data_IF_583827933608
#
_entry.id   IF_583827933608
#
_cell.length_a   1.000
_cell.length_b   1.000
_cell.length_c   1.000
_cell.angle_alpha   90.00
_cell.angle_beta   90.00
_cell.angle_gamma   90.00
#
_symmetry.space_group_name_H-M   'P 1'
#
loop_
_entity.id
_entity.type
_entity.pdbx_description
1 polymer ?
#
# COMPACT_ATOMS: atom_id res chain seq x y z
N UNK A 1 25.60 -25.15 30.61
CA UNK A 1 25.12 -24.98 29.59
C UNK A 1 23.54 -25.82 29.95
N UNK A 2 22.47 -24.72 30.27
CA UNK A 2 21.18 -25.23 30.42
C UNK A 2 20.37 -25.87 29.41
N UNK A 3 20.02 -27.40 29.73
CA UNK A 3 19.57 -27.89 28.54
C UNK A 3 17.81 -27.88 28.49
N UNK A 4 17.85 -27.22 27.17
CA UNK A 4 16.20 -26.95 26.35
C UNK A 4 15.58 -27.95 26.63
N UNK A 5 14.08 -27.92 27.22
CA UNK A 5 13.45 -29.12 27.72
C UNK A 5 12.83 -29.34 26.02
N UNK A 6 12.36 -30.73 25.86
CA UNK A 6 11.30 -31.02 24.56
C UNK A 6 10.11 -30.20 24.79
N UNK A 7 9.55 -29.90 25.74
CA UNK A 7 8.58 -29.18 25.53
C UNK A 7 9.07 -27.98 24.78
N UNK A 8 9.71 -26.85 25.15
CA UNK A 8 10.57 -25.80 25.05
C UNK A 8 10.77 -25.89 23.13
N UNK A 9 11.61 -26.97 22.91
CA UNK A 9 11.60 -26.98 21.00
C UNK A 9 10.55 -27.18 20.85
N UNK A 10 9.42 -28.06 21.14
CA UNK A 10 8.50 -28.17 20.19
C UNK A 10 7.25 -26.90 20.62
N UNK A 11 7.60 -26.30 21.20
CA UNK A 11 6.95 -24.82 20.77
C UNK A 11 7.00 -24.03 19.97
N UNK A 12 8.83 -23.78 19.85
CA UNK A 12 9.50 -23.18 19.09
C UNK A 12 9.07 -23.20 17.59
N UNK A 13 8.95 -24.90 17.45
CA UNK A 13 8.78 -25.57 16.07
C UNK A 13 7.07 -25.15 15.61
N UNK A 14 6.59 -25.05 16.52
CA UNK A 14 5.05 -24.84 16.23
C UNK A 14 4.71 -23.00 15.94
N UNK A 15 5.67 -22.31 16.77
CA UNK A 15 5.79 -20.47 16.27
C UNK A 15 6.32 -20.27 15.24
N UNK A 16 7.41 -21.02 15.06
CA UNK A 16 8.43 -20.70 13.54
C UNK A 16 7.69 -21.02 12.29
N UNK A 17 6.36 -22.51 12.28
CA UNK A 17 5.80 -23.11 11.32
C UNK A 17 4.87 -21.58 11.21
N UNK A 18 4.08 -21.26 12.32
CA UNK A 18 3.08 -20.25 12.45
C UNK A 18 4.10 -18.75 11.73
N UNK A 19 4.77 -18.02 11.88
CA UNK A 19 5.46 -17.21 11.66
C UNK A 19 6.18 -17.29 10.19
N UNK A 20 6.36 -18.42 9.36
CA UNK A 20 6.72 -18.66 8.27
C UNK A 20 5.36 -18.59 7.32
N UNK A 21 4.16 -19.49 7.92
CA UNK A 21 3.00 -18.97 7.31
C UNK A 21 2.85 -17.54 6.79
N UNK A 22 2.62 -16.80 8.01
CA UNK A 22 2.60 -15.42 8.26
C UNK A 22 2.95 -14.76 6.73
N UNK A 23 4.18 -15.18 6.81
CA UNK A 23 5.26 -14.50 5.87
C UNK A 23 5.00 -14.73 4.55
N UNK A 24 5.04 -15.75 4.44
CA UNK A 24 4.84 -16.57 2.72
C UNK A 24 3.54 -16.34 2.36
N UNK A 25 2.62 -16.37 3.03
CA UNK A 25 1.33 -15.96 2.39
C UNK A 25 1.05 -14.49 2.15
N UNK A 26 1.63 -13.34 3.16
CA UNK A 26 1.65 -12.17 2.77
C UNK A 26 2.36 -11.90 1.14
N UNK A 27 3.37 -12.72 0.53
CA UNK A 27 4.57 -12.72 -0.09
C UNK A 27 3.28 -13.03 -1.19
N UNK A 28 2.89 -14.31 -1.21
CA UNK A 28 1.96 -14.83 -2.01
C UNK A 28 0.63 -13.82 -2.35
N UNK A 29 0.07 -13.36 -1.52
CA UNK A 29 -1.01 -12.40 -1.94
C UNK A 29 -0.80 -10.91 -2.80
N UNK A 30 0.77 -10.57 -2.72
CA UNK A 30 1.42 -9.42 -3.26
C UNK A 30 1.48 -10.00 -4.45
N UNK A 31 2.31 -10.85 -4.40
CA UNK A 31 2.72 -11.46 -6.27
C UNK A 31 1.77 -11.70 -7.17
N UNK A 32 0.37 -12.10 -6.59
CA UNK A 32 -0.58 -12.72 -6.86
C UNK A 32 -1.48 -11.46 -7.10
N UNK A 33 -1.70 -10.76 -6.44
CA UNK A 33 -2.18 -9.18 -6.95
C UNK A 33 -1.76 -8.31 -7.91
N UNK A 34 0.09 -8.48 -7.97
CA UNK A 34 0.93 -7.92 -9.15
C UNK A 34 1.05 -9.09 -10.50
N UNK A 35 0.52 -9.94 -10.18
CA UNK A 35 0.42 -11.14 -11.86
C UNK A 35 -0.74 -10.15 -12.53
N UNK A 36 -1.67 -10.51 -11.65
CA UNK A 36 -3.16 -10.59 -12.21
C UNK A 36 -3.55 -9.44 -12.34
N UNK A 37 -3.29 -8.00 -11.50
CA UNK A 37 -3.40 -6.53 -11.34
C UNK A 37 -2.03 -5.82 -11.30
N UNK A 38 -1.26 -5.68 -12.26
CA UNK A 38 0.03 -5.28 -12.08
C UNK A 38 -0.36 -3.76 -12.08
N UNK A 39 0.80 -2.99 -11.47
CA UNK A 39 0.51 -1.49 -10.58
C UNK A 39 0.97 -0.91 -12.04
N UNK A 40 0.31 0.33 -11.90
CA UNK A 40 0.58 1.31 -13.10
C UNK A 40 1.90 1.78 -13.24
N UNK A 41 2.61 1.72 -13.92
CA UNK A 41 4.05 2.45 -14.52
C UNK A 41 3.63 3.96 -14.74
N UNK A 42 4.49 4.48 -14.02
CA UNK A 42 5.01 5.94 -14.22
C UNK A 42 5.05 6.69 -15.71
N UNK A 43 5.67 5.55 -16.52
CA UNK A 43 6.05 5.85 -17.90
C UNK A 43 5.40 5.85 -18.70
N UNK A 44 3.92 4.91 -18.41
CA UNK A 44 2.88 4.79 -19.48
C UNK A 44 2.19 6.07 -19.26
N UNK A 45 1.53 6.85 -18.50
CA UNK A 45 1.20 7.99 -18.44
C UNK A 45 2.15 9.50 -18.69
N UNK A 46 3.34 9.72 -18.02
CA UNK A 46 3.70 10.60 -17.85
C UNK A 46 5.33 10.41 -18.59
N UNK A 47 5.61 9.97 -19.64
CA UNK A 47 6.29 9.71 -20.43
C UNK A 47 7.84 10.30 -20.53
N UNK A 48 9.57 9.87 -20.72
CA UNK A 48 10.30 10.70 -20.65
C UNK A 48 10.62 12.25 -21.25
N UNK A 49 10.11 12.00 -22.33
CA UNK A 49 10.22 12.86 -24.12
C UNK A 49 9.33 14.25 -23.32
N UNK A 50 8.60 14.30 -22.80
CA UNK A 50 7.99 15.60 -21.97
C UNK A 50 8.86 16.71 -21.42
N UNK A 51 9.75 15.54 -20.59
CA UNK A 51 11.23 16.50 -19.73
C UNK A 51 11.80 16.70 -20.53
N UNK A 52 12.35 16.63 -22.07
CA UNK A 52 13.16 16.86 -23.06
C UNK A 52 12.70 18.12 -23.60
N UNK A 53 11.16 18.12 -23.99
CA UNK A 53 10.71 19.37 -24.38
C UNK A 53 11.07 21.17 -24.07
N UNK A 54 11.53 21.42 -24.99
CA UNK A 54 11.58 23.40 -24.72
C UNK A 54 10.04 24.01 -24.90
N UNK A 55 9.66 24.54 -23.76
CA UNK A 55 8.56 24.64 -23.68
C UNK A 55 8.46 26.34 -23.09
N UNK A 56 8.62 27.26 -24.23
CA UNK A 56 9.51 28.75 -23.95
C UNK A 56 7.85 29.54 -23.77
N UNK A 57 6.72 28.52 -24.49
CA UNK A 57 5.26 29.56 -24.20
C UNK A 57 3.77 28.97 -23.42
N UNK A 58 2.82 29.72 -22.85
CA UNK A 58 1.98 29.24 -22.72
C UNK A 58 1.33 28.45 -23.30
N UNK A 59 1.12 28.49 -24.71
CA UNK A 59 0.84 27.52 -26.03
C UNK A 59 1.08 26.94 -25.79
N UNK A 60 2.95 26.16 -25.84
CA UNK A 60 3.65 25.07 -26.06
C UNK A 60 3.48 24.36 -25.07
N UNK A 61 3.10 25.05 -23.73
CA UNK A 61 3.11 24.08 -22.67
C UNK A 61 1.85 23.27 -22.22
N UNK A 62 0.58 24.29 -22.77
CA UNK A 62 -0.83 23.59 -22.95
C UNK A 62 -1.12 22.59 -23.38
N UNK A 63 -0.41 22.55 -24.63
CA UNK A 63 -0.56 22.28 -25.90
C UNK A 63 0.26 20.12 -25.66
N UNK A 64 1.01 19.92 -24.54
CA UNK A 64 1.16 19.15 -24.18
C UNK A 64 0.96 18.70 -22.90
N UNK A 65 -0.65 19.53 -22.51
CA UNK A 65 -0.99 18.95 -21.01
C UNK A 65 -0.58 19.51 -19.64
N UNK A 66 1.10 20.36 -19.23
CA UNK A 66 1.52 21.19 -19.14
C UNK A 66 0.36 22.62 -18.11
N UNK A 67 0.69 22.89 -17.45
CA UNK A 67 0.72 23.78 -16.69
C UNK A 67 1.20 25.22 -16.54
N UNK A 68 1.51 26.06 -17.49
CA UNK A 68 1.87 27.82 -17.45
C UNK A 68 1.78 27.99 -15.76
N UNK A 69 3.33 28.05 -15.21
CA UNK A 69 2.99 28.91 -13.39
C UNK A 69 4.01 29.35 -13.34
N UNK A 70 3.49 30.13 -12.68
CA UNK A 70 4.97 31.69 -12.47
C UNK A 70 5.12 30.90 -10.63
N UNK A 71 7.10 30.81 -10.79
CA UNK A 71 7.36 30.51 -9.44
C UNK A 71 8.21 31.48 -9.04
N UNK A 72 8.25 32.62 -7.59
CA UNK A 72 9.50 33.24 -7.45
C UNK A 72 10.28 33.22 -6.77
N UNK A 73 10.88 31.71 -7.16
CA UNK A 73 12.12 31.35 -6.85
C UNK A 73 12.79 30.26 -8.30
N UNK A 74 12.24 30.47 -8.97
CA UNK A 74 12.26 29.96 -10.68
C UNK A 74 13.30 31.03 -11.28
N UNK A 75 14.56 31.11 -11.51
CA UNK A 75 15.24 31.68 -12.74
C UNK A 75 15.70 30.97 -13.83
N UNK A 76 15.26 30.93 -15.42
CA UNK A 76 15.85 30.24 -15.92
C UNK A 76 17.22 30.51 -16.91
N UNK A 77 17.62 31.88 -16.08
CA UNK A 77 19.10 32.32 -15.95
C UNK A 77 19.79 32.19 -14.84
N UNK A 78 21.06 31.89 -14.68
CA UNK A 78 21.57 32.16 -13.43
C UNK A 78 21.94 33.54 -12.58
N UNK A 79 21.64 33.83 -11.59
CA UNK A 79 21.11 35.51 -11.01
C UNK A 79 22.16 35.68 -10.40
N UNK A 80 23.14 37.01 -11.04
CA UNK A 80 24.34 37.21 -10.22
C UNK A 80 23.86 38.47 -9.27
N UNK A 81 22.62 38.59 -9.28
CA UNK A 81 22.06 39.64 -7.92
C UNK A 81 20.87 39.15 -7.43
N UNK A 82 20.56 39.58 -5.79
CA UNK A 82 19.48 39.13 -5.66
C UNK A 82 18.29 39.90 -5.42
N UNK A 83 17.80 39.97 -6.63
CA UNK A 83 16.79 40.56 -7.79
C UNK A 83 15.48 39.66 -6.94
N UNK A 84 14.46 40.14 -7.60
CA UNK A 84 13.49 39.40 -7.68
C UNK A 84 13.21 38.28 -8.33
N UNK A 85 13.71 37.21 -8.08
CA UNK A 85 14.03 35.78 -8.87
C UNK A 85 12.27 35.43 -8.94
N UNK A 86 11.86 34.96 -10.22
CA UNK A 86 10.31 35.17 -10.62
C UNK A 86 10.39 35.30 -12.18
N UNK A 87 9.95 33.73 -12.39
CA UNK A 87 9.53 33.37 -14.29
C UNK A 87 8.33 32.81 -14.25
N UNK A 88 7.49 32.53 -15.22
CA UNK A 88 6.89 31.75 -15.66
C UNK A 88 7.72 30.25 -16.10
N UNK A 89 7.71 28.99 -15.80
CA UNK A 89 7.96 28.14 -16.57
C UNK A 89 6.92 26.79 -16.67
N UNK A 90 6.59 25.92 -17.45
CA UNK A 90 6.08 25.27 -17.64
C UNK A 90 6.06 23.36 -17.10
N UNK A 91 4.95 23.26 -15.85
CA UNK A 91 5.30 22.07 -15.29
C UNK A 91 4.31 21.26 -16.12
N UNK A 92 5.19 20.64 -17.23
CA UNK A 92 4.71 19.58 -18.51
C UNK A 92 4.12 18.21 -17.66
N UNK A 93 4.41 18.11 -16.55
CA UNK A 93 4.19 16.68 -16.16
C UNK A 93 2.76 16.97 -15.26
N UNK A 94 2.17 18.33 -15.04
CA UNK A 94 1.03 18.38 -14.41
C UNK A 94 -0.15 17.65 -14.74
N UNK A 95 -0.89 17.35 -15.99
CA UNK A 95 -1.98 16.71 -16.11
C UNK A 95 -1.68 15.44 -16.53
N UNK A 96 -0.09 14.70 -16.39
CA UNK A 96 -0.17 13.34 -16.37
C UNK A 96 -0.06 12.58 -14.99
N UNK A 97 0.71 13.77 -14.06
CA UNK A 97 0.81 12.90 -12.66
C UNK A 97 -0.60 12.87 -12.09
N UNK A 98 -1.49 13.70 -12.19
CA UNK A 98 -2.56 13.83 -11.72
C UNK A 98 -3.50 12.48 -12.28
N UNK A 99 -3.26 12.07 -13.61
CA UNK A 99 -3.88 11.39 -14.33
C UNK A 99 -3.34 9.79 -13.50
N UNK A 100 -2.05 9.76 -13.46
CA UNK A 100 -1.38 8.90 -12.56
C UNK A 100 -1.44 8.75 -11.09
N UNK A 101 -1.64 9.50 -10.10
CA UNK A 101 -2.40 9.48 -9.19
C UNK A 101 -3.34 9.42 -9.11
N UNK A 102 -4.26 9.65 -10.22
CA UNK A 102 -6.01 8.93 -9.39
C UNK A 102 -6.20 7.82 -9.90
N UNK A 103 -5.07 7.29 -11.34
CA UNK A 103 -4.98 5.48 -11.46
C UNK A 103 -4.75 4.85 -10.42
N UNK A 104 -4.10 5.16 -9.70
CA UNK A 104 -3.09 4.75 -8.38
C UNK A 104 -3.60 4.75 -7.16
N UNK A 105 -4.95 5.75 -7.42
CA UNK A 105 -5.87 5.67 -6.42
C UNK A 105 -6.72 4.52 -6.16
N UNK A 106 -7.30 4.40 -7.30
CA UNK A 106 -7.84 3.49 -7.93
C UNK A 106 -7.54 1.57 -7.51
N UNK A 107 -6.35 2.24 -8.10
CA UNK A 107 -5.72 0.56 -8.05
C UNK A 107 -5.34 0.13 -6.67
N UNK A 108 -4.43 1.14 -5.38
CA UNK A 108 -4.33 0.33 -4.25
C UNK A 108 -5.74 0.49 -3.57
N UNK A 109 -7.02 1.05 -4.13
CA UNK A 109 -8.49 0.73 -3.68
C UNK A 109 -8.51 -0.60 -3.68
N UNK A 110 -8.55 -1.02 -4.64
CA UNK A 110 -8.84 -2.45 -5.32
C UNK A 110 -7.99 -3.34 -4.71
N UNK A 111 -6.77 -3.20 -4.44
CA UNK A 111 -5.41 -4.17 -3.48
C UNK A 111 -5.76 -4.02 -2.27
N UNK A 112 -6.35 -2.91 -1.91
CA UNK A 112 -7.02 -2.83 -0.23
C UNK A 112 -8.14 -3.83 -0.60
N UNK A 113 -9.26 -3.81 -1.00
CA UNK A 113 -10.37 -4.56 -0.85
C UNK A 113 -9.99 -5.83 -0.75
N UNK A 114 -8.75 -6.59 -2.20
CA UNK A 114 -8.48 -8.00 -2.05
C UNK A 114 -8.01 -8.14 -1.09
N UNK A 115 -6.81 -7.76 -0.63
CA UNK A 115 -6.16 -8.01 0.76
C UNK A 115 -7.31 -7.89 2.09
N UNK A 116 -7.95 -7.00 1.59
CA UNK A 116 -8.77 -7.00 3.25
C UNK A 116 -9.96 -8.37 2.72
N UNK A 117 -10.42 -8.45 1.97
CA UNK A 117 -11.29 -9.62 1.62
C UNK A 117 -10.73 -10.90 1.96
N UNK A 118 -9.65 -11.52 0.91
CA UNK A 118 -8.36 -12.78 1.66
C UNK A 118 -8.08 -12.84 3.17
N UNK A 119 -7.60 -11.68 3.97
CA UNK A 119 -6.98 -11.55 5.00
C UNK A 119 -8.45 -11.87 5.92
N UNK A 120 -9.69 -11.22 5.61
CA UNK A 120 -10.76 -11.49 6.54
C UNK A 120 -11.13 -12.86 5.96
N UNK A 121 -11.62 -13.29 5.01
CA UNK A 121 -11.42 -15.19 4.94
C UNK A 121 -11.11 -15.87 5.21
N UNK A 122 -9.62 -15.73 5.45
CA UNK A 122 -8.74 -16.52 6.25
C UNK A 122 -8.48 -16.36 8.24
N UNK A 123 -8.98 -15.41 8.21
CA UNK A 123 -9.61 -15.40 9.78
C UNK A 123 -10.59 -16.27 9.77
N UNK A 124 -11.53 -15.64 9.58
CA UNK A 124 -12.85 -16.84 9.46
C UNK A 124 -12.45 -18.19 9.30
N UNK A 125 -12.00 -18.76 8.31
CA UNK A 125 -11.87 -19.97 7.96
C UNK A 125 -11.13 -20.35 8.99
N UNK A 126 -10.01 -19.77 9.38
CA UNK A 126 -9.34 -19.93 10.49
C UNK A 126 -9.98 -20.42 12.35
N UNK A 127 -11.10 -20.03 12.09
CA UNK A 127 -11.84 -20.23 13.61
C UNK A 127 -12.56 -22.11 13.28
N UNK A 128 -12.73 -21.81 12.05
CA UNK A 128 -13.86 -22.94 11.74
C UNK A 128 -12.65 -24.64 11.33
N UNK A 129 -11.92 -24.48 11.00
CA UNK A 129 -10.82 -25.21 10.45
C UNK A 129 -10.39 -26.39 11.81
N UNK A 130 -10.60 -27.57 11.56
CA UNK A 130 -10.20 -28.57 12.50
C UNK A 130 -8.63 -29.26 12.34
N UNK A 131 -7.71 -28.40 11.82
CA UNK A 131 -6.26 -28.49 11.65
C UNK A 131 -4.82 -27.91 12.61
N UNK A 132 -3.95 -28.07 12.60
CA UNK A 132 -3.01 -28.24 13.26
C UNK A 132 -2.76 -26.59 13.91
N UNK A 133 -2.83 -26.48 15.51
CA UNK A 133 -3.08 -25.08 15.83
C UNK A 133 -2.27 -24.18 15.38
N UNK A 134 -0.53 -24.25 14.71
CA UNK A 134 0.54 -23.69 14.44
C UNK A 134 -0.01 -23.17 13.14
N UNK A 135 -0.50 -23.91 12.19
CA UNK A 135 -1.62 -23.82 11.05
C UNK A 135 -2.56 -22.82 10.96
N UNK A 136 -3.34 -23.11 11.75
CA UNK A 136 -4.36 -21.74 12.25
C UNK A 136 -4.40 -20.64 12.76
N UNK A 137 -2.85 -20.41 13.21
CA UNK A 137 -2.21 -19.24 14.08
C UNK A 137 -1.63 -18.44 13.05
N UNK A 138 -1.05 -19.18 11.79
CA UNK A 138 -0.43 -18.98 11.10
C UNK A 138 -1.56 -18.11 9.76
N UNK A 139 -2.88 -18.86 9.79
CA UNK A 139 -3.25 -18.19 8.34
C UNK A 139 -4.33 -17.41 9.28
N UNK A 140 -4.51 -17.06 10.39
CA UNK A 140 -5.25 -15.81 11.48
C UNK A 140 -4.22 -15.10 11.63
N UNK A 141 -3.21 -14.99 12.12
CA UNK A 141 -2.62 -13.67 12.17
C UNK A 141 -1.83 -13.32 10.68
N UNK A 142 -1.77 -13.61 9.91
CA UNK A 142 -1.46 -14.07 8.42
C UNK A 142 -2.06 -13.43 7.94
N UNK A 143 -3.56 -13.45 8.25
CA UNK A 143 -5.05 -12.94 7.46
C UNK A 143 -5.34 -11.49 8.31
N UNK A 144 -4.81 -11.17 9.70
CA UNK A 144 -4.58 -9.95 10.18
C UNK A 144 -3.84 -9.12 9.67
N UNK A 145 -2.67 -9.44 9.21
CA UNK A 145 -1.38 -8.78 8.60
C UNK A 145 -1.63 -8.38 6.96
N UNK A 146 -2.58 -9.00 6.44
CA UNK A 146 -2.74 -8.97 5.00
C UNK A 146 -3.38 -7.57 5.13
N UNK A 147 -4.79 -7.66 6.22
CA UNK A 147 -5.30 -6.38 6.46
C UNK A 147 -5.20 -5.14 6.50
N UNK A 148 -4.20 -5.09 7.71
CA UNK A 148 -3.22 -4.31 7.90
C UNK A 148 -2.59 -3.65 6.93
N UNK A 149 -1.59 -4.39 5.80
CA UNK A 149 -1.34 -4.11 4.60
C UNK A 149 -2.00 -3.58 3.40
N UNK A 150 -3.04 -3.85 3.42
CA UNK A 150 -3.86 -3.42 2.61
C UNK A 150 -4.63 -2.02 3.38
N UNK A 151 -5.15 -1.67 4.78
CA UNK A 151 -4.94 -0.53 5.40
C UNK A 151 -4.35 0.39 4.88
N UNK A 152 -3.02 -0.08 5.40
CA UNK A 152 -1.49 1.23 4.89
C UNK A 152 -1.65 1.52 3.74
N UNK A 153 -1.91 0.50 2.81
CA UNK A 153 -1.84 0.69 0.99
C UNK A 153 -2.61 2.24 0.48
N UNK A 154 -3.77 1.86 1.12
CA UNK A 154 -4.87 2.93 0.74
C UNK A 154 -5.24 3.67 1.38
N UNK A 155 -4.72 4.11 2.94
CA UNK A 155 -5.14 4.76 4.18
C UNK A 155 -4.98 6.36 3.72
N UNK A 156 -4.01 7.15 2.56
CA UNK A 156 -3.85 8.19 2.51
C UNK A 156 -4.87 8.67 1.60
N UNK A 157 -5.47 7.32 0.73
CA UNK A 157 -6.59 8.13 -0.32
C UNK A 157 -8.09 7.59 0.29
N UNK A 158 -8.16 6.99 1.44
CA UNK A 158 -9.50 6.98 2.08
C UNK A 158 -10.01 8.24 2.97
N UNK A 159 -11.39 8.55 2.77
CA UNK A 159 -11.97 9.48 2.69
C UNK A 159 -11.92 9.21 5.05
N UNK A 160 -12.51 10.54 5.28
CA UNK A 160 -12.16 9.89 7.18
C UNK A 160 -13.03 9.17 7.75
N UNK A 161 -14.32 9.37 7.08
CA UNK A 161 -15.79 8.40 7.45
C UNK A 161 -15.08 6.89 7.10
N UNK A 162 -14.49 6.84 6.61
CA UNK A 162 -13.81 5.38 5.83
C UNK A 162 -12.86 4.72 6.81
N UNK A 163 -11.97 5.41 6.81
CA UNK A 163 -10.69 5.56 7.70
C UNK A 163 -11.17 4.70 9.17
N UNK A 164 -12.31 5.64 9.72
CA UNK A 164 -12.81 5.35 10.82
C UNK A 164 -13.77 4.08 10.97
N UNK A 165 -14.40 3.81 10.03
CA UNK A 165 -15.40 2.37 9.68
C UNK A 165 -14.36 1.41 9.99
N UNK A 166 -13.45 1.21 8.87
CA UNK A 166 -12.46 0.41 9.12
C UNK A 166 -11.72 -0.04 10.16
N UNK A 167 -10.82 1.13 10.97
CA UNK A 167 -10.57 1.25 12.37
C UNK A 167 -11.23 0.23 13.14
N UNK A 168 -12.41 0.50 13.11
CA UNK A 168 -13.45 0.00 13.89
C UNK A 168 -14.08 -1.48 13.46
N UNK A 169 -14.31 -1.99 12.42
CA UNK A 169 -14.30 -3.15 12.17
C UNK A 169 -12.77 -3.92 12.59
N UNK A 170 -11.88 -3.69 12.38
CA UNK A 170 -10.30 -4.44 12.50
C UNK A 170 -10.54 -4.72 14.02
N UNK A 171 -10.86 -3.32 14.45
CA UNK A 171 -10.71 -3.59 16.42
C UNK A 171 -11.69 -4.44 16.68
N UNK A 172 -12.99 -4.56 16.21
CA UNK A 172 -13.77 -5.74 16.35
C UNK A 172 -13.91 -7.01 16.16
N UNK A 173 -13.23 -7.23 15.04
CA UNK A 173 -12.29 -8.52 14.29
C UNK A 173 -11.38 -8.63 15.70
N UNK A 174 -10.51 -8.04 16.21
CA UNK A 174 -9.15 -8.67 17.06
C UNK A 174 -9.44 -8.74 18.37
N UNK A 175 -10.96 -7.83 18.89
CA UNK A 175 -11.59 -8.75 20.00
C UNK A 175 -12.15 -9.88 20.06
N UNK A 176 -13.41 -10.19 18.87
CA UNK A 176 -13.65 -11.45 18.72
C UNK A 176 -12.82 -12.65 18.72
N UNK A 177 -11.65 -12.72 17.56
CA UNK A 177 -10.48 -13.34 17.67
C UNK A 177 -10.02 -13.82 19.11
N UNK A 178 -10.19 -12.27 19.96
CA UNK A 178 -9.48 -12.88 21.64
C UNK A 178 -10.41 -13.58 21.93
N UNK A 179 -11.37 -13.15 22.25
CA UNK A 179 -12.72 -13.91 23.21
C UNK A 179 -12.60 -15.55 22.82
N UNK A 180 -12.71 -15.28 21.76
CA UNK A 180 -12.89 -17.19 20.86
C UNK A 180 -11.91 -17.62 21.33
N UNK A 181 -10.59 -17.12 20.96
CA UNK A 181 -9.69 -18.54 21.22
C UNK A 181 -8.55 -18.02 22.66
N UNK A 182 -9.29 -17.12 23.23
CA UNK A 182 -8.42 -17.48 24.68
C UNK A 182 -9.51 -18.15 25.24
N UNK A 183 -10.33 -18.42 24.47
CA UNK A 183 -11.46 -19.27 25.57
C UNK A 183 -11.14 -20.74 25.18
N UNK A 184 -10.69 -20.80 24.14
CA UNK A 184 -10.36 -22.38 23.30
C UNK A 184 -9.06 -22.59 23.86
N UNK A 185 -7.74 -22.04 24.45
CA UNK A 185 -6.85 -22.60 25.16
C UNK A 185 -7.10 -22.47 26.83
#
# INVERSE_FOLDING_TARGET
MPKISKSTIDKWKKLALALSIIIVLNVFFNVGIETFYPMPEWNDYCPDQLWEGRYETQESCEAVGGQWRYDQYYSPKPVATPEEVGSYYCDAGYTCGQTYEEVMKVYNRNVFIVLTALGALLVVVSLYLSIPSAVLNGLMYGGVLSILIGVMRYWDSMDDYLRFIVSGVMLLILILVGVKKVKDE
#
